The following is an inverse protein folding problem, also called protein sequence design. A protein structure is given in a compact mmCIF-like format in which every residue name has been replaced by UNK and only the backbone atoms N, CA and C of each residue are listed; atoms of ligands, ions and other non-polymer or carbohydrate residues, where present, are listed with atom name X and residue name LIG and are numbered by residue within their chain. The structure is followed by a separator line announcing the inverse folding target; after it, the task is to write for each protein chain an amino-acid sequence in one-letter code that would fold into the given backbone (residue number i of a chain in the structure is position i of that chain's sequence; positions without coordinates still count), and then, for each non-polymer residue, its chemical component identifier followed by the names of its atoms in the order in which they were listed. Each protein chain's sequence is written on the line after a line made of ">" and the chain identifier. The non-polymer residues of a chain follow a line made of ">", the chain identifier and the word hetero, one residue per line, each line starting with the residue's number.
data_IF_255672026882
#
_entry.id   IF_255672026882
#
_cell.length_a   1.000
_cell.length_b   1.000
_cell.length_c   1.000
_cell.angle_alpha   90.00
_cell.angle_beta   90.00
_cell.angle_gamma   90.00
#
_symmetry.space_group_name_H-M   'P 1'
#
loop_
_entity.id
_entity.type
_entity.pdbx_description
1 polymer ?
#
# COMPACT_ATOMS: atom_id res chain seq x y z
N UNK A 1 -7.25 -18.70 -4.36
CA UNK A 1 -6.41 -18.41 -3.29
C UNK A 1 -4.49 -18.09 -4.02
N UNK A 2 -4.02 -16.96 -3.57
CA UNK A 2 -2.30 -16.55 -3.64
C UNK A 2 -1.29 -17.56 -3.16
N UNK A 3 0.04 -18.50 -3.42
CA UNK A 3 0.35 -19.16 -2.86
C UNK A 3 1.57 -18.22 -2.53
N UNK A 4 2.32 -18.33 -1.45
CA UNK A 4 3.57 -17.21 -0.21
C UNK A 4 4.11 -16.94 -1.75
N UNK A 5 4.56 -17.88 -2.89
CA UNK A 5 5.58 -18.37 -3.86
C UNK A 5 5.20 -16.92 -5.01
N UNK A 6 3.98 -17.26 -5.63
CA UNK A 6 3.07 -16.58 -6.36
C UNK A 6 3.23 -14.94 -6.11
N UNK A 7 2.84 -15.01 -4.35
CA UNK A 7 2.66 -13.17 -4.04
C UNK A 7 4.23 -12.84 -4.04
N UNK A 8 5.20 -13.58 -3.38
CA UNK A 8 6.74 -13.14 -3.44
C UNK A 8 7.01 -12.81 -4.97
N UNK A 9 6.79 -13.73 -6.33
CA UNK A 9 7.24 -13.33 -7.36
C UNK A 9 6.96 -11.83 -7.34
N UNK A 10 5.42 -11.01 -7.35
CA UNK A 10 4.65 -10.13 -7.81
C UNK A 10 5.75 -9.64 -7.18
N UNK A 11 5.92 -9.30 -5.77
CA UNK A 11 6.07 -8.24 -5.08
C UNK A 11 7.83 -8.05 -5.83
N UNK A 12 8.21 -9.10 -5.52
CA UNK A 12 9.95 -9.02 -6.58
C UNK A 12 10.12 -7.95 -7.61
N UNK A 13 9.03 -8.71 -8.55
CA UNK A 13 8.78 -7.34 -9.53
C UNK A 13 8.15 -6.37 -9.70
N UNK A 14 7.36 -5.84 -8.41
CA UNK A 14 6.99 -4.47 -8.13
C UNK A 14 8.06 -3.62 -7.77
N UNK A 15 8.99 -4.70 -6.75
CA UNK A 15 10.11 -4.26 -6.57
C UNK A 15 11.32 -3.21 -7.12
N UNK A 16 10.96 -4.11 -8.03
CA UNK A 16 11.95 -4.01 -9.37
C UNK A 16 11.66 -2.58 -10.13
N UNK A 17 10.81 -2.44 -9.80
CA UNK A 17 10.03 -1.30 -11.03
C UNK A 17 9.53 0.01 -9.99
N UNK A 18 9.49 -0.22 -8.92
CA UNK A 18 9.54 1.11 -7.88
C UNK A 18 10.65 1.91 -7.68
N UNK A 19 11.44 1.01 -6.86
CA UNK A 19 12.30 0.89 -6.10
C UNK A 19 14.03 0.53 -7.09
N UNK A 20 13.95 0.03 -8.13
CA UNK A 20 15.23 -0.45 -9.05
C UNK A 20 15.70 -1.39 -8.29
N UNK A 21 15.01 -2.29 -7.38
CA UNK A 21 15.91 -3.12 -6.85
C UNK A 21 16.25 -4.44 -8.23
N UNK A 22 17.38 -5.23 -8.04
CA UNK A 22 17.61 -6.55 -8.80
C UNK A 22 17.25 -7.47 -7.88
N UNK A 23 17.11 -8.43 -8.62
CA UNK A 23 15.95 -9.63 -7.86
C UNK A 23 16.58 -10.24 -6.52
N UNK A 24 18.49 -10.06 -6.59
CA UNK A 24 18.99 -10.34 -5.63
C UNK A 24 18.68 -9.50 -4.08
N UNK A 25 18.37 -7.82 -4.43
CA UNK A 25 18.22 -7.52 -3.22
C UNK A 25 17.04 -7.51 -2.60
N UNK A 26 16.01 -7.63 -3.07
CA UNK A 26 14.63 -8.31 -2.59
C UNK A 26 14.74 -9.74 -1.96
N UNK A 27 15.03 -10.71 -2.49
CA UNK A 27 15.82 -11.95 -1.51
C UNK A 27 16.18 -11.74 -0.56
N UNK A 28 17.58 -10.33 0.10
CA UNK A 28 17.97 -10.22 1.35
C UNK A 28 17.25 -9.22 2.09
N UNK A 29 16.27 -8.56 1.30
CA UNK A 29 15.69 -7.69 2.03
C UNK A 29 14.44 -8.43 3.17
N UNK A 30 14.21 -8.33 4.49
CA UNK A 30 13.26 -8.84 5.13
C UNK A 30 12.09 -7.88 5.04
N UNK A 31 10.91 -9.13 5.70
CA UNK A 31 9.33 -8.04 4.96
C UNK A 31 9.22 -6.83 6.10
N UNK A 32 9.77 -6.75 6.92
CA UNK A 32 9.61 -5.54 7.53
C UNK A 32 9.72 -4.11 6.70
N UNK A 33 11.63 -4.05 6.71
CA UNK A 33 12.12 -3.48 5.65
C UNK A 33 11.41 -2.99 4.51
N UNK A 34 10.84 -4.18 3.91
CA UNK A 34 9.94 -4.05 2.88
C UNK A 34 8.71 -3.48 2.48
N UNK A 35 8.23 -3.28 3.99
CA UNK A 35 6.94 -2.87 4.44
C UNK A 35 7.16 -1.61 4.91
N UNK A 36 8.22 -1.14 5.22
CA UNK A 36 8.44 0.34 5.81
C UNK A 36 8.89 1.14 4.15
N UNK A 37 9.58 0.59 3.26
CA UNK A 37 9.60 1.19 1.81
C UNK A 37 8.35 1.32 1.58
N UNK A 38 7.49 0.52 1.16
CA UNK A 38 5.52 0.78 0.70
C UNK A 38 5.30 1.69 1.48
N UNK A 39 5.51 1.86 2.83
CA UNK A 39 4.68 2.68 3.71
C UNK A 39 4.97 4.24 3.34
N UNK A 40 6.55 4.46 2.93
CA UNK A 40 6.71 5.64 2.52
C UNK A 40 6.41 6.19 0.97
N UNK A 41 5.96 4.80 0.03
CA UNK A 41 5.25 5.53 -0.90
C UNK A 41 3.82 6.14 -1.20
N UNK A 42 3.13 5.12 0.27
CA UNK A 42 1.93 5.56 0.61
C UNK A 42 1.92 7.48 1.10
N UNK A 43 0.53 8.15 0.37
CA UNK A 43 0.69 9.42 0.90
C UNK A 43 -0.29 9.09 2.67
N UNK A 44 0.27 9.94 3.21
CA UNK A 44 -0.04 9.81 4.68
C UNK A 44 -1.38 9.31 5.06
N UNK A 45 -2.10 8.36 5.55
CA UNK A 45 -3.12 8.02 5.84
C UNK A 45 -4.04 9.24 6.27
N UNK A 46 -4.53 9.37 5.06
CA UNK A 46 -5.85 10.56 5.55
C UNK A 46 -6.60 9.89 6.88
N UNK A 47 -6.80 11.00 7.65
CA UNK A 47 -7.43 10.40 8.95
C UNK A 47 -9.22 10.21 8.80
N UNK A 48 -9.66 9.07 9.18
CA UNK A 48 -10.66 8.93 8.30
C UNK A 48 -11.80 9.78 9.46
N UNK A 49 -12.73 10.14 8.51
CA UNK A 49 -13.27 11.60 8.51
C UNK A 49 -14.55 10.72 9.80
N UNK A 50 -14.39 11.44 10.97
CA UNK A 50 -15.35 11.56 11.99
C UNK A 50 -16.44 11.40 11.82
N UNK A 51 -17.33 11.05 12.91
CA UNK A 51 -18.78 10.89 12.30
C UNK A 51 -20.07 12.23 11.60
N UNK A 52 -19.54 13.05 12.21
CA UNK A 52 -19.68 14.33 11.98
C UNK A 52 -19.76 15.17 10.72
N UNK A 53 -17.96 14.65 10.19
CA UNK A 53 -17.66 15.20 8.95
C UNK A 53 -18.71 14.46 7.88
N UNK A 54 -18.67 13.02 8.05
CA UNK A 54 -19.61 12.25 7.53
C UNK A 54 -20.93 12.88 7.22
N UNK A 55 -21.53 12.94 8.39
CA UNK A 55 -22.97 13.76 8.18
C UNK A 55 -23.36 15.15 7.44
N UNK A 56 -22.12 15.73 7.72
CA UNK A 56 -21.78 17.03 6.79
C UNK A 56 -21.94 16.76 5.19
N UNK A 57 -20.92 15.45 4.88
CA UNK A 57 -20.98 14.98 3.63
C UNK A 57 -21.77 14.78 2.83
N UNK A 58 -22.75 13.84 3.62
CA UNK A 58 -24.27 13.64 3.19
C UNK A 58 -25.25 14.54 3.09
N UNK A 59 -25.48 15.48 3.78
CA UNK A 59 -26.15 16.67 3.64
C UNK A 59 -25.80 17.65 2.48
N UNK A 60 -23.97 17.62 1.90
CA UNK A 60 -23.72 18.67 1.32
C UNK A 60 -24.01 18.09 -0.76
N UNK A 61 -23.96 16.35 -0.41
CA UNK A 61 -24.17 15.03 -1.29
C UNK A 61 -25.28 14.63 -1.28
N UNK A 62 -26.62 14.86 -1.59
CA UNK A 62 -27.57 14.14 -1.11
C UNK A 62 -27.61 12.63 -2.50
N UNK A 63 -27.48 11.87 -2.28
CA UNK A 63 -27.93 10.83 -3.36
C UNK A 63 -29.08 10.84 -3.73
N UNK A 64 -29.51 11.20 -4.78
CA UNK A 64 -31.23 11.51 -5.24
C UNK A 64 -31.22 9.77 -6.21
#
# INVERSE_FOLDING_TARGET
>A
MTTFAGAARRMAGLAGAVFGWRPGEFWQATPDELAALVSACAPEAATPPDAREIAAMQEAFPDG
#
